data_IF_294927565014
#
_entry.id   IF_294927565014
#
_cell.length_a   1.000
_cell.length_b   1.000
_cell.length_c   1.000
_cell.angle_alpha   90.00
_cell.angle_beta   90.00
_cell.angle_gamma   90.00
#
_symmetry.space_group_name_H-M   'P 1'
#
loop_
_entity.id
_entity.type
_entity.pdbx_description
1 polymer ?
#
# COMPACT_ATOMS: atom_id res chain seq x y z
N UNK A 1 -47.80 37.67 15.28
CA UNK A 1 -46.72 37.08 15.51
C UNK A 1 -46.33 35.90 16.65
N UNK A 2 -46.33 34.82 15.18
CA UNK A 2 -46.33 33.49 15.93
C UNK A 2 -44.87 32.86 14.93
N UNK A 3 -43.91 31.98 15.04
CA UNK A 3 -43.81 30.51 14.69
C UNK A 3 -43.80 29.73 15.72
N UNK A 4 -44.44 28.49 15.75
CA UNK A 4 -44.89 27.39 14.59
C UNK A 4 -43.11 26.77 14.53
N UNK A 5 -42.36 26.04 16.01
CA UNK A 5 -41.73 24.99 15.71
C UNK A 5 -41.95 23.57 15.17
N UNK A 6 -41.36 23.41 13.65
CA UNK A 6 -41.15 22.58 12.94
C UNK A 6 -39.99 21.38 12.99
N UNK A 7 -40.34 20.24 13.71
CA UNK A 7 -39.20 19.46 13.85
C UNK A 7 -38.66 18.76 12.38
N UNK A 8 -37.85 18.88 12.27
CA UNK A 8 -37.19 17.81 10.62
C UNK A 8 -36.08 17.17 11.28
N UNK A 9 -36.73 15.85 11.44
CA UNK A 9 -35.73 14.51 11.52
C UNK A 9 -34.70 14.52 10.33
N UNK A 10 -33.64 14.74 10.91
CA UNK A 10 -32.60 14.24 9.83
C UNK A 10 -31.71 12.94 10.27
N UNK A 11 -31.72 11.91 9.59
CA UNK A 11 -30.89 10.56 9.47
C UNK A 11 -29.66 11.08 9.09
N UNK A 12 -28.86 10.92 9.68
CA UNK A 12 -27.29 11.12 9.57
C UNK A 12 -26.81 9.78 9.35
N UNK A 13 -26.70 9.29 8.60
CA UNK A 13 -26.23 7.29 7.93
C UNK A 13 -24.27 7.92 8.29
N UNK A 14 -24.41 7.55 9.69
CA UNK A 14 -22.74 7.42 10.38
C UNK A 14 -22.09 6.06 9.48
N UNK A 15 -21.78 6.46 8.91
CA UNK A 15 -20.46 4.85 8.68
C UNK A 15 -19.56 5.10 9.54
N UNK A 16 -19.50 4.09 10.29
CA UNK A 16 -18.71 4.37 11.66
C UNK A 16 -17.49 3.73 10.83
N UNK A 17 -16.21 3.64 11.46
CA UNK A 17 -15.06 2.77 11.34
C UNK A 17 -14.65 1.54 11.51
N UNK A 18 -15.60 0.96 11.64
CA UNK A 18 -15.66 -0.97 12.50
C UNK A 18 -15.75 -1.37 11.12
N UNK A 19 -16.22 -1.03 9.71
CA UNK A 19 -16.14 -2.10 8.85
C UNK A 19 -14.93 -2.79 8.30
N UNK A 20 -14.07 -1.60 8.51
CA UNK A 20 -12.77 -2.50 7.92
C UNK A 20 -11.62 -2.89 8.70
N UNK A 21 -12.21 -2.98 10.30
CA UNK A 21 -11.56 -3.48 10.79
C UNK A 21 -11.62 -4.85 11.74
N UNK A 22 -13.10 -4.82 11.59
CA UNK A 22 -13.58 -6.34 11.98
C UNK A 22 -13.12 -7.80 11.32
N UNK A 23 -12.91 -7.72 10.39
CA UNK A 23 -11.88 -8.52 9.45
C UNK A 23 -11.16 -9.90 10.26
N UNK A 24 -10.20 -9.07 11.30
CA UNK A 24 -9.36 -9.92 11.70
C UNK A 24 -9.33 -10.09 13.39
N UNK A 25 -10.39 -10.14 14.33
CA UNK A 25 -10.49 -10.89 15.91
C UNK A 25 -11.49 -11.02 15.79
N UNK A 26 -11.29 -12.34 16.78
CA UNK A 26 -12.13 -13.33 17.62
C UNK A 26 -13.06 -14.21 16.81
N UNK A 27 -13.33 -14.28 15.64
CA UNK A 27 -13.86 -15.71 14.64
C UNK A 27 -13.46 -16.53 13.97
N UNK A 28 -11.66 -16.28 13.70
CA UNK A 28 -11.39 -17.17 12.89
C UNK A 28 -10.92 -18.92 13.65
N UNK A 29 -10.53 -18.49 14.61
CA UNK A 29 -10.05 -20.16 16.15
C UNK A 29 -11.31 -21.24 15.66
N UNK A 30 -13.07 -20.05 16.17
CA UNK A 30 -13.96 -21.34 15.77
C UNK A 30 -14.37 -21.50 14.60
N UNK A 31 -13.85 -20.94 13.33
CA UNK A 31 -14.33 -21.01 11.82
C UNK A 31 -13.54 -22.54 11.71
N UNK A 32 -12.40 -22.43 12.24
CA UNK A 32 -11.12 -23.34 11.94
C UNK A 32 -11.62 -24.68 12.36
N UNK A 33 -12.09 -24.44 13.20
CA UNK A 33 -13.05 -26.33 13.77
C UNK A 33 -14.26 -26.39 13.04
N UNK A 34 -15.05 -25.72 12.73
CA UNK A 34 -16.51 -26.03 11.74
C UNK A 34 -16.17 -26.00 10.43
N UNK A 35 -15.06 -25.41 9.74
CA UNK A 35 -14.64 -25.47 8.10
C UNK A 35 -14.07 -27.10 8.34
N UNK A 36 -13.96 -27.89 8.70
CA UNK A 36 -13.43 -29.38 9.16
C UNK A 36 -14.48 -30.46 9.07
N UNK A 37 -15.95 -30.13 9.25
CA UNK A 37 -16.72 -30.18 9.51
C UNK A 37 -17.98 -30.52 8.08
N UNK A 38 -17.67 -29.42 7.16
CA UNK A 38 -19.12 -28.89 6.56
C UNK A 38 -18.45 -29.73 4.88
N UNK A 39 -17.76 -30.31 4.72
CA UNK A 39 -17.46 -31.41 3.68
C UNK A 39 -18.54 -32.61 3.49
N UNK A 40 -19.72 -32.32 3.61
CA UNK A 40 -20.93 -33.02 3.57
C UNK A 40 -22.09 -31.80 3.47
N UNK A 41 -22.49 -32.22 1.80
CA UNK A 41 -24.12 -32.40 1.67
C UNK A 41 -23.89 -31.02 1.13
N UNK A 42 -24.23 -31.15 -0.09
CA UNK A 42 -24.90 -30.25 -1.24
C UNK A 42 -26.56 -29.74 -1.63
N UNK A 43 -26.37 -28.42 -1.94
CA UNK A 43 -27.87 -28.76 -3.03
C UNK A 43 -29.12 -28.08 -2.45
N UNK A 44 -30.23 -26.49 -2.62
CA UNK A 44 -30.69 -26.72 -3.65
C UNK A 44 -31.16 -25.58 -3.35
N UNK A 45 -31.63 -23.91 -3.87
CA UNK A 45 -32.14 -23.50 -5.10
C UNK A 45 -33.39 -23.21 -5.11
N UNK A 46 -33.75 -21.88 -5.64
CA UNK A 46 -35.26 -21.51 -6.01
C UNK A 46 -35.09 -19.47 -6.55
N UNK A 47 -35.71 -19.21 -8.11
CA UNK A 47 -35.59 -18.22 -8.34
C UNK A 47 -36.84 -17.55 -7.86
N UNK A 48 -37.34 -16.14 -8.43
CA UNK A 48 -37.12 -15.44 -9.78
C UNK A 48 -38.07 -14.04 -9.67
N UNK A 49 -37.45 -12.81 -10.57
CA UNK A 49 -38.08 -12.00 -11.03
C UNK A 49 -38.53 -10.26 -9.98
N UNK A 50 -38.72 -9.47 -10.81
CA UNK A 50 -39.36 -8.67 -11.96
C UNK A 50 -38.37 -7.18 -12.27
N UNK A 51 -38.60 -6.93 -13.53
CA UNK A 51 -38.72 -5.78 -13.86
C UNK A 51 -38.52 -3.87 -13.66
N UNK A 52 -38.00 -3.21 -14.31
CA UNK A 52 -38.47 -1.73 -14.93
C UNK A 52 -37.83 -0.42 -14.48
N UNK A 53 -37.20 0.54 -14.51
CA UNK A 53 -36.92 0.66 -16.09
C UNK A 53 -36.19 2.49 -15.65
N UNK A 54 -35.78 3.18 -17.18
CA UNK A 54 -35.52 4.46 -17.56
C UNK A 54 -34.59 5.37 -16.79
N UNK A 55 -34.17 5.68 -17.08
CA UNK A 55 -33.25 6.99 -18.27
C UNK A 55 -32.84 8.29 -17.62
N UNK A 56 -32.12 9.47 -17.83
CA UNK A 56 -31.08 9.43 -19.33
C UNK A 56 -30.32 10.75 -18.95
N UNK A 57 -29.19 10.96 -19.76
CA UNK A 57 -28.77 12.44 -20.04
C UNK A 57 -27.65 12.77 -19.55
N UNK A 58 -26.59 13.22 -20.26
CA UNK A 58 -24.91 13.64 -20.48
C UNK A 58 -25.45 15.18 -20.04
N UNK A 59 -23.87 15.59 -19.76
CA UNK A 59 -23.48 17.18 -20.11
C UNK A 59 -21.56 17.02 -19.82
N UNK A 60 -21.63 17.07 -21.25
CA UNK A 60 -20.03 17.56 -21.45
C UNK A 60 -19.55 18.72 -21.35
N UNK A 61 -18.28 18.85 -21.30
CA UNK A 61 -17.19 20.49 -20.93
C UNK A 61 -15.79 19.84 -20.72
N UNK A 62 -14.66 20.52 -21.82
CA UNK A 62 -13.88 20.38 -22.08
C UNK A 62 -13.13 21.35 -21.30
N UNK A 63 -11.51 21.37 -21.02
CA UNK A 63 -11.00 22.05 -20.52
C UNK A 63 -9.84 22.08 -21.43
N UNK A 64 -9.08 22.93 -21.91
CA UNK A 64 -7.67 23.22 -22.32
C UNK A 64 -6.28 24.11 -21.00
N UNK A 65 -5.20 23.28 -21.69
CA UNK A 65 -3.82 23.11 -20.83
C UNK A 65 -3.26 24.17 -21.58
N UNK A 66 -2.53 25.18 -19.97
CA UNK A 66 -1.42 25.81 -20.52
C UNK A 66 0.06 25.73 -19.91
N UNK A 67 1.04 26.16 -20.96
CA UNK A 67 2.60 25.37 -20.26
C UNK A 67 3.20 26.57 -19.62
N UNK A 68 3.27 26.20 -18.34
CA UNK A 68 4.38 26.64 -17.44
C UNK A 68 6.07 27.18 -17.43
N UNK A 69 6.42 28.44 -17.16
CA UNK A 69 8.24 28.21 -17.49
C UNK A 69 8.83 27.52 -15.99
N UNK A 70 9.91 27.35 -16.41
CA UNK A 70 10.52 26.67 -15.47
C UNK A 70 11.46 27.75 -14.40
N UNK A 71 11.09 28.84 -14.96
CA UNK A 71 11.63 29.90 -13.64
C UNK A 71 10.61 29.93 -12.40
N UNK A 72 9.16 29.31 -12.62
CA UNK A 72 8.50 29.72 -11.84
C UNK A 72 8.45 28.03 -10.78
N UNK A 73 8.87 26.99 -11.05
CA UNK A 73 8.79 25.86 -10.66
C UNK A 73 10.20 25.96 -9.62
N UNK A 74 11.24 26.22 -10.02
CA UNK A 74 12.23 26.25 -9.41
C UNK A 74 12.10 27.19 -8.12
N UNK A 75 11.40 28.49 -7.95
CA UNK A 75 10.74 29.58 -7.01
C UNK A 75 9.86 28.30 -5.74
N UNK A 76 8.89 27.43 -6.64
CA UNK A 76 8.04 27.05 -5.64
C UNK A 76 9.09 25.75 -4.97
N UNK A 77 9.75 25.16 -5.28
CA UNK A 77 10.72 24.47 -4.74
C UNK A 77 11.21 24.73 -3.53
N UNK A 78 12.19 26.38 -4.03
CA UNK A 78 12.78 26.84 -3.20
C UNK A 78 12.08 27.28 -1.78
N UNK A 79 10.45 27.68 -2.06
CA UNK A 79 9.61 27.87 -0.97
C UNK A 79 9.20 26.93 -0.51
N UNK A 80 9.32 25.34 -1.11
CA UNK A 80 9.44 24.58 -0.39
C UNK A 80 9.96 23.73 0.55
N UNK A 81 11.38 23.77 0.03
CA UNK A 81 12.55 23.58 1.14
C UNK A 81 12.82 24.64 2.41
N UNK A 82 12.51 26.06 2.29
CA UNK A 82 12.34 26.92 3.42
C UNK A 82 10.79 26.62 3.93
N UNK A 83 9.56 26.16 3.83
CA UNK A 83 9.20 25.82 4.92
C UNK A 83 7.92 24.65 5.12
N UNK A 84 8.96 23.48 4.24
CA UNK A 84 8.75 22.06 4.77
C UNK A 84 8.81 21.90 6.42
N UNK A 85 8.48 20.87 6.87
CA UNK A 85 8.02 20.57 8.07
C UNK A 85 8.29 19.12 8.21
N UNK A 86 9.31 18.85 9.43
CA UNK A 86 9.86 17.29 9.80
C UNK A 86 8.26 17.02 10.22
N UNK A 87 7.88 15.85 9.74
CA UNK A 87 6.73 14.89 10.30
C UNK A 87 7.16 14.53 11.89
N UNK A 88 6.51 14.78 12.92
CA UNK A 88 6.04 14.34 14.06
C UNK A 88 6.56 12.91 13.78
N UNK A 89 6.45 11.92 14.98
CA UNK A 89 6.70 10.43 15.27
C UNK A 89 7.18 10.17 16.52
N UNK A 90 6.58 9.30 17.40
CA UNK A 90 6.99 8.56 18.50
C UNK A 90 8.36 8.24 17.89
N UNK A 91 9.85 8.26 18.21
CA UNK A 91 10.75 7.80 18.44
C UNK A 91 10.62 7.21 19.44
N UNK A 92 11.38 5.95 18.74
CA UNK A 92 11.45 4.65 19.91
C UNK A 92 13.32 4.32 19.97
N UNK A 93 13.29 4.57 20.96
CA UNK A 93 14.36 4.57 21.97
C UNK A 93 15.58 3.00 21.61
N UNK A 94 16.71 3.32 20.65
CA UNK A 94 16.86 1.64 20.19
C UNK A 94 16.50 1.19 18.82
N UNK A 95 15.38 1.78 18.18
CA UNK A 95 14.74 1.50 16.96
C UNK A 95 14.04 0.56 17.50
N UNK A 96 13.07 0.43 16.28
CA UNK A 96 12.04 -0.54 16.22
C UNK A 96 12.59 -1.60 15.38
N UNK A 97 13.60 -1.87 14.49
CA UNK A 97 13.87 -2.79 13.51
C UNK A 97 14.65 -3.38 14.86
N UNK A 98 15.85 -3.21 15.82
CA UNK A 98 16.38 -4.21 16.78
C UNK A 98 15.71 -4.89 16.94
N UNK A 99 14.66 -4.19 18.05
CA UNK A 99 13.23 -4.68 19.13
C UNK A 99 12.91 -6.32 18.15
N UNK A 100 12.08 -5.61 17.35
CA UNK A 100 11.87 -6.54 16.09
C UNK A 100 12.40 -7.93 15.84
N UNK A 101 13.60 -7.62 15.53
CA UNK A 101 15.23 -8.06 15.46
C UNK A 101 14.86 -9.42 17.03
N UNK A 102 15.33 -8.41 18.16
CA UNK A 102 15.65 -9.12 19.29
C UNK A 102 14.53 -10.62 19.05
N UNK A 103 13.18 -10.10 18.78
CA UNK A 103 11.93 -10.70 18.99
C UNK A 103 11.58 -11.90 18.74
N UNK A 104 12.64 -11.89 16.87
CA UNK A 104 12.38 -12.83 16.01
C UNK A 104 13.55 -13.60 15.96
N UNK A 105 14.62 -13.50 16.26
CA UNK A 105 15.83 -14.50 17.04
C UNK A 105 15.47 -15.80 18.21
N UNK A 106 14.45 -14.81 19.09
CA UNK A 106 14.22 -15.62 20.19
C UNK A 106 12.58 -16.50 19.72
N UNK A 107 12.06 -16.17 18.32
CA UNK A 107 10.72 -16.49 17.79
C UNK A 107 10.97 -18.15 17.52
N UNK A 108 11.25 -19.31 17.96
CA UNK A 108 11.06 -20.68 17.76
C UNK A 108 12.05 -20.86 17.05
N UNK A 109 12.87 -22.37 17.16
CA UNK A 109 13.82 -22.34 16.48
C UNK A 109 14.23 -22.94 15.39
N UNK A 110 13.14 -23.05 14.96
CA UNK A 110 12.94 -23.95 13.30
C UNK A 110 12.71 -22.59 12.13
N UNK A 111 12.46 -20.91 12.77
CA UNK A 111 12.23 -20.01 11.96
C UNK A 111 13.43 -19.25 11.35
N UNK A 112 13.33 -18.80 10.10
CA UNK A 112 14.40 -18.20 9.41
C UNK A 112 13.63 -16.65 8.82
N UNK A 113 14.20 -15.60 9.46
CA UNK A 113 13.72 -14.39 9.08
C UNK A 113 14.54 -13.67 8.12
N UNK A 114 13.89 -12.83 7.60
CA UNK A 114 14.76 -11.78 6.50
C UNK A 114 14.15 -10.29 6.77
N UNK A 115 15.01 -9.46 7.10
CA UNK A 115 14.19 -7.95 7.60
C UNK A 115 15.07 -7.21 7.06
N UNK A 116 13.97 -5.76 6.84
CA UNK A 116 14.81 -4.41 6.23
C UNK A 116 16.01 -4.20 7.14
N UNK A 117 16.78 -3.16 7.18
CA UNK A 117 17.49 -2.26 7.72
C UNK A 117 16.33 -1.18 8.75
N UNK A 118 16.70 -0.10 8.92
CA UNK A 118 16.23 0.64 9.80
C UNK A 118 15.08 1.10 8.90
N UNK A 119 13.57 0.98 10.16
CA UNK A 119 12.85 1.72 9.57
C UNK A 119 12.23 2.30 10.94
N UNK A 120 11.59 3.68 10.49
CA UNK A 120 10.55 4.02 11.42
C UNK A 120 9.31 4.30 11.53
N UNK A 121 8.27 3.84 12.05
CA UNK A 121 6.65 3.89 12.05
C UNK A 121 6.25 5.10 12.68
N UNK A 122 5.47 5.36 11.18
CA UNK A 122 4.59 6.03 11.12
C UNK A 122 2.82 5.88 11.18
N UNK A 123 2.52 6.29 12.59
CA UNK A 123 1.20 5.97 12.81
C UNK A 123 0.63 7.63 11.91
N UNK A 124 -1.10 7.04 11.90
CA UNK A 124 -2.22 7.98 11.78
C UNK A 124 -2.82 8.81 12.64
N UNK A 125 -2.52 9.64 12.73
CA UNK A 125 -2.90 10.73 13.48
C UNK A 125 -4.57 11.03 13.58
N UNK A 126 -5.14 11.24 14.81
CA UNK A 126 -7.06 10.78 14.88
C UNK A 126 -7.44 11.84 14.30
N UNK A 127 -6.83 12.98 14.56
CA UNK A 127 -7.49 14.68 14.27
C UNK A 127 -6.87 14.91 12.45
N UNK A 128 -5.49 13.97 12.26
CA UNK A 128 -5.28 14.75 10.74
C UNK A 128 -5.36 14.03 9.92
N UNK A 129 -5.49 12.70 9.80
CA UNK A 129 -5.08 11.37 8.67
C UNK A 129 -5.90 10.23 8.47
N UNK A 130 -6.75 9.93 9.93
CA UNK A 130 -7.35 9.02 10.48
C UNK A 130 -8.02 9.10 9.44
N UNK A 131 -8.64 7.46 8.72
CA UNK A 131 -9.47 7.34 7.63
C UNK A 131 -9.11 7.34 5.95
N UNK A 132 -7.12 8.08 5.74
CA UNK A 132 -7.34 8.96 4.57
C UNK A 132 -5.87 8.51 4.32
N UNK A 133 -5.04 9.01 5.42
CA UNK A 133 -3.31 8.96 5.56
C UNK A 133 -2.31 7.65 5.45
N UNK A 134 -3.37 6.48 5.14
CA UNK A 134 -2.33 5.13 5.23
C UNK A 134 -1.13 5.24 4.32
N UNK A 135 -1.54 5.36 2.96
CA UNK A 135 -0.67 5.69 1.95
C UNK A 135 0.76 6.67 2.37
N UNK A 136 0.43 7.69 3.01
CA UNK A 136 1.05 9.09 3.25
C UNK A 136 2.28 8.50 4.23
N UNK A 137 1.41 7.83 5.17
CA UNK A 137 2.22 7.03 6.25
C UNK A 137 3.10 6.16 5.85
N UNK A 138 2.90 5.22 4.72
CA UNK A 138 3.99 4.50 4.44
C UNK A 138 4.86 4.92 3.16
N UNK A 139 4.78 6.07 2.63
CA UNK A 139 6.18 7.14 2.13
C UNK A 139 6.54 7.38 2.99
N UNK A 140 5.99 8.20 4.33
CA UNK A 140 7.27 8.66 5.51
C UNK A 140 8.12 7.56 5.91
N UNK A 141 7.20 5.93 6.54
CA UNK A 141 7.99 4.54 6.39
C UNK A 141 9.21 4.44 5.41
N UNK A 142 9.00 4.22 4.05
CA UNK A 142 10.17 3.99 3.11
C UNK A 142 10.99 5.19 2.84
N UNK A 143 10.47 6.36 3.53
CA UNK A 143 11.30 7.62 3.58
C UNK A 143 12.37 7.37 4.68
N UNK A 144 12.12 7.05 5.47
CA UNK A 144 13.14 6.82 6.75
C UNK A 144 13.86 5.61 6.42
N UNK A 145 13.43 4.90 6.11
CA UNK A 145 14.64 3.73 5.98
C UNK A 145 15.46 4.55 4.34
N UNK A 146 14.85 5.04 3.72
CA UNK A 146 16.06 5.38 2.51
C UNK A 146 16.69 6.68 2.62
N UNK A 147 16.15 7.77 4.01
CA UNK A 147 17.37 8.44 4.41
C UNK A 147 18.25 8.16 5.26
N UNK A 148 17.84 7.29 6.04
CA UNK A 148 18.82 6.12 6.80
C UNK A 148 20.13 5.54 6.26
N UNK A 149 19.65 4.45 5.53
CA UNK A 149 20.39 3.64 4.99
C UNK A 149 21.44 4.08 3.99
N UNK A 150 20.67 5.19 2.97
CA UNK A 150 20.98 5.07 1.74
C UNK A 150 21.33 6.17 1.31
N UNK A 151 22.88 7.13 1.16
CA UNK A 151 23.36 8.02 1.04
C UNK A 151 23.49 8.84 -0.18
N UNK A 152 23.02 8.09 -1.32
CA UNK A 152 22.05 8.32 -2.84
C UNK A 152 21.08 9.41 -2.79
N UNK A 153 20.38 8.20 -1.79
CA UNK A 153 18.99 8.70 -1.39
C UNK A 153 18.77 10.32 -0.43
N UNK A 154 19.43 9.88 0.15
CA UNK A 154 19.65 11.32 1.79
C UNK A 154 19.90 12.49 0.40
N UNK A 155 20.63 12.60 0.39
CA UNK A 155 21.31 13.43 -0.90
C UNK A 155 20.61 14.46 -1.50
N UNK A 156 19.32 13.95 -2.56
CA UNK A 156 18.17 14.06 -3.48
C UNK A 156 16.68 14.26 -2.38
N UNK A 157 16.61 13.33 -1.52
CA UNK A 157 15.34 13.52 -1.25
C UNK A 157 14.74 14.50 -0.60
N UNK A 158 13.60 15.00 -1.26
CA UNK A 158 12.89 16.13 -0.44
C UNK A 158 13.68 17.64 -0.28
N UNK A 159 14.93 17.42 -1.28
CA UNK A 159 15.99 18.57 -1.84
C UNK A 159 16.44 18.71 -0.75
N UNK A 160 17.45 17.38 -0.12
CA UNK A 160 18.01 17.11 0.62
C UNK A 160 18.01 17.40 2.32
N UNK A 161 17.26 17.76 2.49
CA UNK A 161 16.72 18.24 3.95
C UNK A 161 17.12 17.50 5.15
N UNK A 162 17.27 15.63 4.39
CA UNK A 162 17.64 14.91 5.67
C UNK A 162 16.77 14.35 6.58
N UNK A 163 15.37 14.31 6.60
CA UNK A 163 14.66 14.45 7.01
C UNK A 163 13.23 14.20 6.56
N UNK A 164 12.39 13.31 6.96
CA UNK A 164 10.73 13.06 6.20
C UNK A 164 10.02 13.85 6.57
N UNK A 165 9.53 15.00 5.42
CA UNK A 165 8.39 15.80 5.93
C UNK A 165 7.25 15.36 6.44
N UNK A 166 6.26 16.41 6.78
CA UNK A 166 4.60 15.57 6.64
C UNK A 166 3.98 15.53 5.89
N UNK A 167 2.72 15.36 5.99
CA UNK A 167 1.97 15.05 5.10
C UNK A 167 1.44 16.54 3.86
N UNK A 168 1.20 17.29 4.54
CA UNK A 168 1.02 18.46 3.54
C UNK A 168 2.51 18.62 3.01
N UNK A 169 3.83 18.67 3.46
CA UNK A 169 4.92 18.78 2.16
C UNK A 169 4.96 18.16 1.28
N UNK A 170 4.27 16.55 1.84
CA UNK A 170 4.40 15.33 1.02
C UNK A 170 3.82 15.87 -0.16
N UNK A 171 2.48 16.36 -0.03
CA UNK A 171 1.33 16.26 -1.40
C UNK A 171 2.09 17.62 -1.92
N UNK A 172 2.65 18.73 -1.67
CA UNK A 172 3.04 19.85 -2.52
C UNK A 172 4.64 19.15 -3.15
N UNK A 173 5.15 18.15 -2.83
CA UNK A 173 6.41 17.60 -3.33
C UNK A 173 5.75 16.40 -4.38
N UNK A 174 4.87 15.78 -4.27
CA UNK A 174 4.00 15.14 -5.14
C UNK A 174 3.14 16.25 -6.26
N UNK A 175 2.86 17.54 -6.02
CA UNK A 175 1.97 18.75 -6.83
C UNK A 175 3.43 19.06 -7.74
N UNK A 176 4.75 19.09 -7.43
CA UNK A 176 6.04 19.88 -8.05
C UNK A 176 6.42 18.48 -8.69
N UNK A 177 6.20 17.01 -8.41
CA UNK A 177 6.56 16.09 -9.24
C UNK A 177 5.44 15.71 -10.49
N UNK A 178 4.28 15.92 -10.73
CA UNK A 178 3.24 16.23 -11.53
C UNK A 178 3.80 17.29 -12.53
N UNK A 179 3.77 18.58 -12.15
CA UNK A 179 4.61 19.77 -12.64
C UNK A 179 5.95 19.64 -13.61
N UNK A 180 6.52 18.71 -12.99
CA UNK A 180 7.95 18.32 -13.60
C UNK A 180 7.55 17.26 -14.63
N UNK A 181 6.01 16.47 -15.57
CA UNK A 181 5.32 15.84 -16.02
C UNK A 181 5.86 14.54 -15.51
N UNK A 182 6.10 13.97 -14.15
CA UNK A 182 5.97 12.58 -13.57
C UNK A 182 4.47 12.28 -13.45
N UNK A 183 3.94 11.03 -14.06
CA UNK A 183 2.33 10.57 -13.84
C UNK A 183 1.52 11.57 -14.39
N UNK A 184 1.19 12.37 -15.66
CA UNK A 184 0.56 12.80 -16.41
C UNK A 184 -0.94 12.06 -16.26
N UNK A 185 -0.71 10.84 -15.87
CA UNK A 185 -1.89 10.04 -16.23
C UNK A 185 -2.78 9.70 -14.83
N UNK A 186 -1.90 9.44 -13.72
CA UNK A 186 -2.08 10.09 -12.59
C UNK A 186 -2.69 11.34 -11.90
N UNK A 187 -1.90 12.11 -12.20
CA UNK A 187 -1.98 13.98 -12.22
C UNK A 187 -3.29 14.30 -12.48
N UNK A 188 -3.59 13.46 -13.58
CA UNK A 188 -4.92 14.12 -14.04
C UNK A 188 -6.24 13.45 -13.66
N UNK A 189 -6.06 12.13 -12.97
CA UNK A 189 -7.28 11.52 -11.83
C UNK A 189 -7.33 12.40 -10.56
N UNK A 190 -6.52 13.48 -10.40
CA UNK A 190 -6.22 14.20 -9.28
C UNK A 190 -6.73 15.45 -9.78
N UNK A 191 -7.21 15.94 -11.13
CA UNK A 191 -7.33 17.30 -11.42
C UNK A 191 -5.91 17.82 -10.76
N UNK A 192 -4.71 17.58 -11.19
CA UNK A 192 -3.51 18.04 -11.01
C UNK A 192 -3.50 18.96 -9.39
N UNK A 193 -4.36 18.43 -8.51
CA UNK A 193 -4.24 18.92 -7.17
C UNK A 193 -4.47 18.28 -5.91
N UNK A 194 -3.58 18.39 -5.03
CA UNK A 194 -3.87 17.17 -3.89
C UNK A 194 -3.70 17.84 -2.55
N UNK A 195 -2.44 19.03 -2.68
CA UNK A 195 -2.41 19.57 -1.50
C UNK A 195 -3.45 20.13 -0.73
N UNK A 196 -3.59 19.87 0.57
CA UNK A 196 -4.67 20.46 1.25
C UNK A 196 -6.12 19.57 1.12
N UNK A 197 -6.17 18.54 0.70
CA UNK A 197 -7.15 17.22 0.11
C UNK A 197 -6.54 16.56 1.31
N UNK A 198 -7.62 15.42 1.80
CA UNK A 198 -7.93 14.72 2.54
C UNK A 198 -7.81 13.28 1.39
N UNK A 199 -7.10 13.35 0.62
CA UNK A 199 -6.69 12.44 -0.65
C UNK A 199 -6.28 10.86 -0.31
N UNK A 200 -6.66 9.97 -0.36
CA UNK A 200 -6.23 8.31 -0.61
C UNK A 200 -5.11 8.18 -1.80
N UNK A 201 -4.41 7.67 -1.49
CA UNK A 201 -2.73 7.58 -2.94
C UNK A 201 -2.51 6.04 -2.41
N UNK A 202 -1.60 6.04 -4.01
CA UNK A 202 -1.48 4.62 -3.60
C UNK A 202 -0.08 4.39 -4.15
N UNK A 203 0.63 3.30 -4.82
CA UNK A 203 1.79 2.67 -5.22
C UNK A 203 2.49 3.56 -6.41
N UNK A 204 1.45 4.35 -6.98
CA UNK A 204 1.94 5.16 -7.77
C UNK A 204 2.06 6.71 -7.68
N UNK A 205 1.43 7.03 -7.01
CA UNK A 205 2.23 8.11 -6.49
C UNK A 205 3.17 7.90 -4.91
N UNK A 206 3.03 7.04 -4.96
CA UNK A 206 4.73 7.08 -4.00
C UNK A 206 5.67 6.60 -4.97
N UNK A 207 5.53 5.49 -6.25
CA UNK A 207 6.62 5.60 -6.88
C UNK A 207 6.42 7.40 -8.03
N UNK A 208 5.86 7.72 -8.37
CA UNK A 208 6.12 9.14 -9.04
C UNK A 208 6.67 10.14 -7.77
N UNK A 209 5.95 10.20 -6.69
CA UNK A 209 6.85 11.24 -5.67
C UNK A 209 8.46 10.58 -5.34
N UNK A 210 8.70 9.28 -5.94
CA UNK A 210 10.24 9.09 -5.52
C UNK A 210 10.77 8.94 -6.73
N UNK A 211 10.36 8.50 -7.85
CA UNK A 211 10.97 9.08 -9.28
C UNK A 211 11.19 10.54 -9.48
N UNK A 212 10.09 11.47 -9.10
CA UNK A 212 10.62 12.81 -9.16
C UNK A 212 12.08 13.03 -8.80
N UNK A 213 12.68 12.61 -7.65
CA UNK A 213 13.89 12.87 -6.97
C UNK A 213 15.15 11.68 -7.61
N UNK A 214 14.95 11.04 -8.82
CA UNK A 214 15.54 10.07 -9.48
C UNK A 214 15.79 8.95 -8.67
N UNK A 215 15.16 8.41 -7.89
CA UNK A 215 15.13 7.34 -7.23
C UNK A 215 14.12 6.08 -8.33
N UNK A 216 14.87 4.80 -8.17
CA UNK A 216 14.27 4.07 -9.25
C UNK A 216 13.12 3.18 -8.41
N UNK A 217 12.21 4.15 -8.21
CA UNK A 217 11.17 3.19 -7.72
C UNK A 217 9.98 2.58 -8.80
N UNK A 218 9.78 0.87 -8.47
CA UNK A 218 8.83 -0.07 -9.20
C UNK A 218 7.75 -0.32 -8.89
N UNK A 219 7.13 -0.26 -9.32
CA UNK A 219 5.69 -0.84 -8.99
C UNK A 219 5.52 -2.19 -9.33
N UNK A 220 4.51 -3.49 -8.52
CA UNK A 220 4.50 -4.87 -9.09
C UNK A 220 3.14 -4.87 -8.81
N UNK A 221 2.67 -5.50 -9.26
CA UNK A 221 0.87 -5.86 -9.84
C UNK A 221 0.68 -7.31 -9.50
N UNK A 222 -0.16 -7.87 -8.23
CA UNK A 222 -0.57 -9.14 -8.52
C UNK A 222 -2.00 -9.24 -8.36
N UNK A 223 -2.66 -9.92 -9.34
CA UNK A 223 -3.77 -9.71 -10.01
C UNK A 223 -4.00 -10.89 -10.13
N UNK A 224 -5.36 -11.30 -9.71
CA UNK A 224 -6.18 -13.03 -9.58
C UNK A 224 -7.02 -13.28 -10.81
N UNK A 225 -7.34 -12.14 -11.73
CA UNK A 225 -8.49 -11.91 -12.79
C UNK A 225 -7.61 -12.48 -13.77
N UNK A 226 -7.98 -13.46 -15.02
CA UNK A 226 -7.65 -14.24 -15.77
C UNK A 226 -7.67 -12.98 -16.94
N UNK A 227 -7.18 -13.16 -18.30
CA UNK A 227 -7.81 -12.03 -19.42
C UNK A 227 -9.18 -11.82 -19.92
N UNK A 228 -9.63 -13.60 -19.78
CA UNK A 228 -11.28 -14.14 -19.79
C UNK A 228 -11.92 -13.13 -19.86
N UNK A 229 -12.01 -12.64 -17.86
CA UNK A 229 -12.80 -12.34 -17.39
C UNK A 229 -13.21 -10.87 -17.67
N UNK A 230 -11.77 -9.65 -18.31
CA UNK A 230 -11.73 -9.20 -18.88
C UNK A 230 -12.67 -8.41 -20.08
N UNK A 231 -12.30 -9.40 -21.26
CA UNK A 231 -12.94 -9.12 -22.58
C UNK A 231 -14.82 -9.18 -22.38
N UNK A 232 -15.71 -9.81 -20.88
CA UNK A 232 -16.75 -9.33 -21.38
C UNK A 232 -17.37 -8.20 -20.90
N UNK A 233 -16.55 -7.16 -20.13
CA UNK A 233 -16.67 -5.77 -20.35
C UNK A 233 -16.69 -4.81 -21.24
N UNK A 234 -16.57 -5.00 -22.85
CA UNK A 234 -16.55 -4.67 -23.99
C UNK A 234 -16.61 -5.01 -25.03
N UNK A 235 -17.75 -5.49 -25.41
CA UNK A 235 -17.43 -5.80 -26.38
C UNK A 235 -17.80 -4.47 -27.57
N UNK A 236 -16.96 -4.12 -28.27
CA UNK A 236 -16.69 -3.30 -29.21
C UNK A 236 -15.61 -3.35 -30.15
N UNK A 237 -15.63 -3.84 -31.20
CA UNK A 237 -14.44 -4.24 -32.10
C UNK A 237 -13.55 -2.70 -32.51
N UNK A 238 -12.44 -3.40 -32.80
CA UNK A 238 -11.48 -2.27 -33.09
C UNK A 238 -9.65 -2.44 -32.85
N UNK A 239 -9.09 -2.13 -33.78
CA UNK A 239 -7.77 -2.90 -34.07
C UNK A 239 -6.85 -2.50 -33.06
N UNK A 240 -5.34 -3.19 -32.92
CA UNK A 240 -4.65 -3.07 -31.50
C UNK A 240 -3.67 -1.45 -31.79
N UNK A 241 -3.62 -1.41 -30.52
CA UNK A 241 -2.72 -0.17 -29.79
C UNK A 241 -2.40 -0.64 -28.46
N UNK A 242 -0.87 -0.82 -27.49
CA UNK A 242 -0.40 -0.94 -27.12
C UNK A 242 -1.45 0.34 -25.66
N UNK A 243 -2.63 -0.62 -24.78
CA UNK A 243 -3.77 -0.24 -23.90
C UNK A 243 -2.63 0.83 -22.80
N UNK A 244 -3.17 2.54 -22.83
CA UNK A 244 -2.55 3.09 -21.88
C UNK A 244 -3.04 2.84 -20.57
N UNK A 245 -1.95 2.89 -19.39
CA UNK A 245 -2.75 2.30 -18.52
C UNK A 245 -3.08 3.84 -18.01
N UNK A 246 -4.43 3.06 -17.34
CA UNK A 246 -5.17 4.72 -16.58
C UNK A 246 -4.78 4.20 -14.66
N UNK A 247 -4.57 5.79 -14.10
CA UNK A 247 -4.10 5.84 -12.76
C UNK A 247 -4.34 4.27 -12.18
N UNK A 248 -3.47 3.68 -10.80
CA UNK A 248 -3.77 2.71 -10.35
C UNK A 248 -4.56 2.72 -8.82
N UNK A 249 -5.09 3.96 -8.63
CA UNK A 249 -5.96 4.37 -7.55
C UNK A 249 -7.20 4.31 -8.25
N UNK A 250 -7.94 4.49 -9.30
CA UNK A 250 -9.04 4.33 -10.29
C UNK A 250 -9.41 2.92 -10.05
N UNK A 251 -8.15 2.09 -10.22
CA UNK A 251 -8.48 0.13 -10.16
C UNK A 251 -9.34 0.01 -8.46
N UNK A 252 -8.79 0.62 -7.53
CA UNK A 252 -9.52 0.58 -6.36
C UNK A 252 -10.48 1.65 -5.35
N UNK A 253 -10.44 2.50 -6.48
CA UNK A 253 -11.26 3.60 -6.02
C UNK A 253 -12.88 3.97 -6.48
N UNK A 254 -12.84 3.69 -7.90
CA UNK A 254 -14.22 3.07 -8.78
C UNK A 254 -14.66 2.10 -8.36
N UNK A 255 -14.44 1.15 -7.47
CA UNK A 255 -15.24 0.06 -6.77
C UNK A 255 -16.18 0.81 -5.39
N UNK A 256 -15.83 1.94 -5.05
CA UNK A 256 -16.47 2.62 -3.90
C UNK A 256 -17.98 3.54 -4.27
N UNK A 257 -18.22 3.37 -5.86
CA UNK A 257 -19.46 3.70 -6.30
C UNK A 257 -20.26 2.96 -7.24
N UNK A 258 -19.87 1.55 -7.35
CA UNK A 258 -20.69 0.58 -8.28
C UNK A 258 -20.56 -0.33 -7.07
N UNK A 259 -22.21 -0.40 -6.00
CA UNK A 259 -21.97 -1.43 -5.85
C UNK A 259 -23.12 -2.62 -6.53
N UNK A 260 -23.27 -3.75 -7.60
CA UNK A 260 -23.91 -4.70 -6.80
C UNK A 260 -23.05 -5.98 -6.53
N UNK A 261 -23.14 -6.34 -5.53
CA UNK A 261 -22.39 -8.06 -4.83
C UNK A 261 -22.88 -8.97 -6.00
N UNK A 262 -22.09 -9.90 -6.19
CA UNK A 262 -21.71 -11.51 -6.35
C UNK A 262 -21.34 -11.72 -6.13
N UNK A 263 -21.59 -12.58 -5.13
CA UNK A 263 -20.99 -13.63 -4.74
C UNK A 263 -20.95 -15.12 -5.75
N UNK A 264 -19.90 -15.02 -6.24
CA UNK A 264 -19.92 -16.66 -7.10
C UNK A 264 -18.92 -17.43 -6.69
N UNK A 265 -19.19 -18.52 -5.60
CA UNK A 265 -17.89 -19.00 -4.91
C UNK A 265 -17.05 -19.51 -6.20
N UNK A 266 -15.56 -19.21 -6.03
CA UNK A 266 -14.34 -19.38 -6.74
C UNK A 266 -13.54 -20.43 -5.64
N UNK A 267 -13.53 -21.57 -6.18
CA UNK A 267 -13.05 -22.88 -5.89
C UNK A 267 -11.36 -22.40 -5.82
N UNK A 268 -10.45 -22.74 -4.99
CA UNK A 268 -9.38 -23.10 -4.34
C UNK A 268 -7.92 -22.17 -5.58
N UNK A 269 -8.53 -21.35 -5.98
CA UNK A 269 -7.33 -20.59 -6.75
C UNK A 269 -6.79 -19.17 -6.37
N UNK A 270 -7.37 -18.98 -5.35
CA UNK A 270 -6.96 -17.72 -3.72
C UNK A 270 -5.44 -18.20 -4.12
N UNK A 271 -5.45 -19.21 -3.29
CA UNK A 271 -4.24 -19.73 -2.31
C UNK A 271 -2.74 -19.67 -3.36
N UNK A 272 -3.12 -20.36 -4.79
CA UNK A 272 -2.23 -20.53 -5.30
C UNK A 272 -1.06 -19.04 -5.37
N UNK A 273 -2.10 -18.03 -5.98
CA UNK A 273 -1.85 -16.24 -6.12
C UNK A 273 -1.26 -15.76 -5.10
N UNK A 274 -1.39 -15.78 -3.18
CA UNK A 274 -1.21 -15.05 -2.72
C UNK A 274 0.03 -16.24 -2.69
N UNK A 275 0.38 -17.27 -2.44
CA UNK A 275 1.34 -17.69 -2.51
C UNK A 275 2.85 -17.38 -3.37
N UNK A 276 2.35 -16.74 -4.71
CA UNK A 276 3.43 -16.09 -5.93
C UNK A 276 4.02 -14.92 -5.21
N UNK A 277 2.60 -13.99 -4.75
CA UNK A 277 2.97 -12.83 -4.12
C UNK A 277 4.32 -13.31 -2.78
N UNK A 278 4.26 -14.08 -1.93
CA UNK A 278 4.93 -14.60 -0.97
C UNK A 278 6.27 -15.05 -1.17
N UNK A 279 6.15 -15.54 -2.10
CA UNK A 279 7.61 -16.25 -2.68
C UNK A 279 8.26 -15.14 -3.68
N UNK A 280 7.41 -13.80 -4.03
CA UNK A 280 8.29 -13.04 -4.57
C UNK A 280 8.95 -11.97 -3.78
N UNK A 281 8.30 -11.51 -2.68
CA UNK A 281 8.92 -11.19 -1.36
C UNK A 281 10.06 -11.83 -0.90
N UNK A 282 9.89 -13.14 -0.37
CA UNK A 282 10.81 -14.31 -0.30
C UNK A 282 12.12 -13.78 -1.13
N UNK A 283 11.77 -13.85 -2.30
CA UNK A 283 12.96 -13.58 -3.38
C UNK A 283 13.69 -12.60 -3.38
N UNK A 284 12.44 -11.72 -3.23
CA UNK A 284 12.98 -9.86 -3.06
C UNK A 284 13.97 -9.29 -1.61
N UNK A 285 13.64 -10.12 -0.79
CA UNK A 285 14.22 -9.55 0.86
C UNK A 285 15.80 -10.56 0.50
N UNK A 286 16.18 -12.03 -0.17
CA UNK A 286 16.93 -12.36 0.11
C UNK A 286 17.93 -12.03 -1.02
N UNK A 287 17.68 -11.58 -2.23
CA UNK A 287 18.63 -10.72 -3.51
C UNK A 287 19.53 -9.83 -2.69
N UNK A 288 20.49 -10.25 -3.17
CA UNK A 288 21.97 -9.50 -2.36
C UNK A 288 22.13 -9.24 -0.70
N UNK A 289 21.96 -10.82 -0.34
CA UNK A 289 21.90 -10.60 1.12
C UNK A 289 23.66 -10.70 1.76
N UNK A 290 24.29 -9.43 1.66
CA UNK A 290 25.78 -9.30 2.27
C UNK A 290 25.75 -10.14 3.83
N UNK A 291 25.68 -11.21 4.03
CA UNK A 291 25.92 -11.66 5.22
C UNK A 291 26.97 -10.71 6.33
N UNK A 292 26.64 -10.36 7.48
CA UNK A 292 27.13 -9.05 8.26
C UNK A 292 28.00 -10.18 9.27
N UNK A 293 29.04 -10.19 9.34
CA UNK A 293 30.05 -11.04 10.19
C UNK A 293 29.04 -10.69 11.32
N UNK A 294 28.52 -11.26 12.33
CA UNK A 294 27.88 -11.06 13.61
C UNK A 294 26.32 -11.22 13.71
N UNK A 295 25.45 -11.73 12.48
CA UNK A 295 24.12 -11.77 12.51
C UNK A 295 23.85 -13.23 12.92
N UNK A 296 23.14 -13.54 13.52
CA UNK A 296 22.76 -14.69 14.06
C UNK A 296 21.95 -15.13 12.69
N UNK A 297 22.48 -16.33 12.22
CA UNK A 297 21.63 -17.37 11.30
C UNK A 297 20.40 -17.22 11.03
N UNK A 298 19.99 -17.08 11.74
CA UNK A 298 18.17 -17.18 11.78
C UNK A 298 17.43 -15.81 11.47
N UNK A 299 18.18 -14.42 11.87
CA UNK A 299 17.48 -13.28 11.47
C UNK A 299 18.67 -12.58 10.73
N UNK A 300 18.31 -12.27 9.46
CA UNK A 300 19.32 -11.91 8.37
C UNK A 300 18.52 -10.38 7.88
N UNK A 301 19.59 -8.96 7.84
CA UNK A 301 19.24 -7.91 7.69
C UNK A 301 19.61 -7.50 6.21
N UNK A 302 18.67 -7.92 5.63
CA UNK A 302 18.43 -7.19 4.07
C UNK A 302 18.89 -5.71 3.61
N UNK A 303 19.34 -5.81 2.66
CA UNK A 303 20.17 -4.24 1.99
C UNK A 303 18.80 -3.59 1.03
N UNK A 304 17.69 -4.60 1.34
CA UNK A 304 16.59 -4.17 0.26
C UNK A 304 15.59 -3.34 1.49
N UNK A 305 15.26 -2.23 0.87
CA UNK A 305 13.75 -0.96 0.91
C UNK A 305 12.98 -1.80 1.89
N UNK A 306 11.72 -1.36 2.69
CA UNK A 306 10.74 -1.83 2.83
C UNK A 306 9.82 -1.75 1.52
N UNK A 307 8.89 -2.61 1.46
CA UNK A 307 7.61 -2.57 0.62
C UNK A 307 6.38 -1.78 1.03
N UNK A 308 6.03 -0.93 0.50
CA UNK A 308 4.74 -0.28 0.61
C UNK A 308 4.04 -1.43 0.15
N UNK A 309 3.11 -1.75 0.48
CA UNK A 309 1.63 -2.81 0.20
C UNK A 309 0.32 -2.32 0.21
N UNK A 310 0.01 -2.71 -0.71
CA UNK A 310 -1.45 -1.79 -1.18
C UNK A 310 -2.57 -3.16 -1.40
N UNK A 311 -3.74 -2.85 -0.81
CA UNK A 311 -4.70 -3.71 -1.24
C UNK A 311 -6.00 -2.70 -1.52
N UNK A 312 -6.97 -3.50 -1.87
CA UNK A 312 -8.58 -2.87 -1.80
C UNK A 312 -8.50 -2.21 -0.01
N UNK A 313 -9.03 -0.44 0.16
CA UNK A 313 -9.43 -0.31 1.05
C UNK A 313 -8.46 0.20 1.98
N UNK A 314 -7.18 -0.26 2.04
CA UNK A 314 -5.87 -0.14 2.83
C UNK A 314 -4.53 0.29 2.71
N UNK A 315 -3.36 0.63 2.82
CA UNK A 315 -1.79 0.21 2.65
C UNK A 315 -1.23 -0.06 3.51
N UNK A 316 -0.57 -0.70 3.72
CA UNK A 316 0.99 -1.02 4.46
C UNK A 316 2.28 -1.21 4.45
N UNK A 317 3.14 -1.49 5.37
CA UNK A 317 4.74 -1.42 5.31
C UNK A 317 5.09 -2.99 4.85
N UNK A 318 5.69 -3.72 3.86
CA UNK A 318 6.13 -4.93 4.27
C UNK A 318 7.65 -4.76 4.86
N UNK A 319 8.27 -4.93 6.23
CA UNK A 319 9.60 -4.88 6.54
C UNK A 319 10.61 -6.32 6.66
N UNK A 320 9.55 -7.06 6.55
CA UNK A 320 10.52 -8.72 6.26
C UNK A 320 9.40 -9.74 5.94
N UNK A 321 10.53 -10.72 5.71
CA UNK A 321 9.35 -11.88 5.59
C UNK A 321 10.01 -13.32 6.60
N UNK A 322 9.22 -14.02 7.32
CA UNK A 322 9.73 -15.21 8.23
C UNK A 322 9.06 -16.54 7.37
N UNK A 323 10.02 -17.55 7.36
CA UNK A 323 9.18 -18.85 7.01
C UNK A 323 10.16 -19.74 8.03
N UNK A 324 8.93 -20.48 8.72
CA UNK A 324 9.24 -21.13 9.10
C UNK A 324 8.85 -23.04 9.10
N UNK A 325 10.07 -23.71 8.92
CA UNK A 325 10.42 -25.21 8.07
C UNK A 325 9.01 -25.77 9.03
N UNK A 326 8.49 -26.46 7.87
CA UNK A 326 7.14 -27.96 8.17
C UNK A 326 8.01 -28.42 9.33
N UNK A 327 6.98 -29.69 10.01
CA UNK A 327 7.19 -30.44 10.78
C UNK A 327 7.19 -31.64 10.06
N UNK A 328 7.74 -32.89 10.29
CA UNK A 328 7.54 -34.03 9.59
C UNK A 328 7.37 -33.79 8.03
N UNK A 329 7.22 -33.10 7.16
CA UNK A 329 7.64 -33.27 5.64
C UNK A 329 5.93 -32.05 5.09
N UNK A 330 5.10 -31.40 6.30
CA UNK A 330 4.44 -30.48 6.00
C UNK A 330 5.37 -29.29 5.26
N UNK A 331 4.57 -28.28 4.14
CA UNK A 331 5.15 -27.40 3.40
C UNK A 331 5.64 -26.65 4.46
N UNK A 332 6.73 -25.66 4.11
CA UNK A 332 7.23 -24.49 4.58
C UNK A 332 6.12 -23.15 5.36
N UNK A 333 6.22 -22.79 6.45
CA UNK A 333 4.82 -21.44 6.63
C UNK A 333 5.53 -20.47 6.42
N UNK A 334 4.86 -19.49 5.60
CA UNK A 334 5.88 -18.15 5.37
C UNK A 334 4.18 -17.42 6.09
N UNK A 335 5.39 -16.07 6.84
CA UNK A 335 4.36 -15.13 7.34
C UNK A 335 5.40 -13.84 6.59
N UNK A 336 4.44 -13.02 6.07
CA UNK A 336 5.05 -11.31 6.26
C UNK A 336 5.22 -10.60 7.25
N UNK A 337 6.14 -9.76 7.28
CA UNK A 337 6.29 -9.06 8.41
C UNK A 337 5.63 -7.43 8.36
N UNK A 338 4.50 -7.20 8.95
CA UNK A 338 4.51 -5.86 8.14
C UNK A 338 3.30 -4.64 9.20
N UNK A 339 4.78 -3.64 8.98
CA UNK A 339 3.93 -2.37 10.45
C UNK A 339 2.72 -1.66 9.19
N UNK A 340 1.56 -1.32 10.03
CA UNK A 340 0.48 -1.00 10.00
C UNK A 340 0.48 0.86 10.44
N UNK A 341 0.08 1.34 9.33
CA UNK A 341 0.01 2.58 10.50
C UNK A 341 -1.02 2.60 11.34
N UNK A 342 -2.20 2.55 11.06
CA UNK A 342 -3.42 2.12 12.27
C UNK A 342 -2.29 2.03 13.37
N UNK A 343 -1.79 1.55 13.76
CA UNK A 343 -1.14 0.64 14.90
C UNK A 343 -0.77 1.78 15.56
N UNK A 344 -0.94 1.97 17.14
CA UNK A 344 -0.30 3.13 18.03
C UNK A 344 1.82 2.75 17.70
N UNK A 345 2.34 3.60 17.69
CA UNK A 345 4.04 3.13 18.14
C UNK A 345 4.29 2.84 19.22
N UNK A 346 3.74 3.42 20.48
CA UNK A 346 3.86 3.32 21.64
C UNK A 346 3.71 1.82 22.27
N UNK A 347 2.13 1.46 21.53
CA UNK A 347 2.20 0.32 22.12
C UNK A 347 2.74 -1.13 21.25
N UNK A 348 3.08 -0.66 19.67
CA UNK A 348 4.05 -1.57 19.28
C UNK A 348 5.30 -1.95 19.92
N UNK A 349 5.94 -0.67 20.43
CA UNK A 349 7.06 -0.61 21.20
C UNK A 349 6.85 -1.80 22.41
N UNK A 350 5.91 -1.79 23.33
CA UNK A 350 5.95 -2.01 24.54
C UNK A 350 5.76 -3.31 23.91
N UNK A 351 4.90 -4.01 23.50
CA UNK A 351 4.84 -5.63 22.70
C UNK A 351 6.00 -6.38 22.30
N UNK A 352 6.60 -5.82 21.33
CA UNK A 352 8.21 -5.88 21.08
C UNK A 352 9.16 -6.03 22.40
N UNK A 353 9.44 -5.03 23.34
CA UNK A 353 10.09 -4.64 24.24
C UNK A 353 9.72 -5.76 25.48
N UNK A 354 8.82 -6.29 25.49
CA UNK A 354 7.78 -7.42 26.54
C UNK A 354 8.21 -8.60 25.51
N UNK A 355 8.10 -8.90 24.70
CA UNK A 355 8.29 -9.72 23.70
C UNK A 355 6.82 -10.51 23.94
N UNK A 356 5.66 -10.18 23.77
CA UNK A 356 4.72 -10.49 24.67
C UNK A 356 3.48 -9.31 23.59
N UNK A 357 2.50 -10.31 22.42
CA UNK A 357 1.81 -9.89 21.81
C UNK A 357 1.64 -9.53 20.54
N UNK A 358 3.38 -8.91 19.90
CA UNK A 358 3.62 -8.23 18.95
C UNK A 358 3.40 -9.42 17.95
N UNK A 359 3.61 -10.82 17.46
CA UNK A 359 3.15 -11.62 16.23
C UNK A 359 2.03 -11.26 16.05
N UNK A 360 0.96 -10.62 16.60
CA UNK A 360 -0.13 -10.31 16.48
C UNK A 360 -0.33 -9.12 15.40
N UNK A 361 0.24 -8.39 16.15
CA UNK A 361 0.87 -7.15 15.56
C UNK A 361 1.13 -6.82 14.11
N UNK A 362 2.46 -7.52 14.10
CA UNK A 362 3.24 -7.86 12.74
C UNK A 362 2.94 -8.90 11.81
N UNK A 363 2.89 -10.31 12.78
CA UNK A 363 2.74 -11.38 11.29
C UNK A 363 1.44 -11.37 10.59
N UNK A 364 1.79 -11.29 9.36
CA UNK A 364 0.57 -11.63 8.55
C UNK A 364 1.14 -12.98 7.51
N UNK A 365 -0.21 -14.17 8.32
CA UNK A 365 0.24 -15.03 7.32
C UNK A 365 -0.33 -15.37 5.92
N UNK A 366 -0.03 -15.85 4.90
CA UNK A 366 -0.48 -16.31 3.36
C UNK A 366 -2.33 -16.36 3.43
N UNK A 367 -2.71 -16.77 4.29
CA UNK A 367 -4.40 -17.31 5.04
C UNK A 367 -5.32 -15.56 5.30
N UNK A 368 -4.19 -14.84 5.46
CA UNK A 368 -5.10 -13.35 6.10
C UNK A 368 -5.10 -12.40 4.45
N UNK A 369 -4.37 -12.86 3.57
CA UNK A 369 -4.56 -12.11 2.35
C UNK A 369 -5.35 -12.67 1.81
N UNK A 370 -6.68 -11.93 1.94
CA UNK A 370 -8.06 -12.62 0.85
C UNK A 370 -8.65 -11.10 0.11
N UNK A 371 -7.35 -10.38 -0.33
CA UNK A 371 -7.94 -9.26 -1.50
C UNK A 371 -7.44 -9.78 -2.90
N UNK A 372 -8.35 -9.69 -3.58
CA UNK A 372 -8.11 -10.23 -5.06
C UNK A 372 -6.95 -9.93 -5.78
N UNK A 373 -6.78 -8.68 -5.49
CA UNK A 373 -5.20 -7.75 -6.05
C UNK A 373 -4.52 -7.04 -5.15
N UNK A 374 -3.08 -7.03 -5.10
CA UNK A 374 -2.37 -6.31 -4.20
C UNK A 374 -1.46 -5.56 -5.24
N UNK A 375 -0.68 -4.54 -4.72
CA UNK A 375 0.50 -3.96 -5.43
C UNK A 375 1.25 -3.82 -4.39
N UNK A 376 2.90 -3.70 -4.89
CA UNK A 376 3.76 -3.62 -4.13
C UNK A 376 4.81 -2.39 -5.02
N UNK A 377 5.23 -1.77 -3.72
CA UNK A 377 6.07 -0.07 -4.55
C UNK A 377 7.47 -0.62 -3.60
N UNK A 378 8.59 -0.46 -4.52
CA UNK A 378 9.68 -0.68 -3.65
C UNK A 378 10.76 0.60 -4.51
N UNK A 379 12.32 0.81 -4.15
CA UNK A 379 12.88 1.58 -4.65
C UNK A 379 14.29 0.58 -4.43
N UNK A 380 14.57 0.67 -6.44
CA UNK A 380 16.46 0.04 -6.35
C UNK A 380 17.46 0.54 -6.00
N UNK A 381 18.07 0.55 -5.89
CA UNK A 381 19.56 1.43 -5.85
C UNK A 381 19.94 2.11 -6.71
N UNK A 382 21.10 2.90 -6.14
CA UNK A 382 21.29 4.30 -7.20
C UNK A 382 19.68 5.37 -7.28
N UNK A 383 21.01 6.29 -8.23
CA UNK A 383 19.92 7.15 -8.89
C UNK A 383 19.64 7.54 -10.55
N UNK A 384 18.73 7.65 -11.02
CA UNK A 384 19.20 8.19 -12.29
C UNK A 384 19.17 9.54 -12.81
N UNK A 385 20.00 9.70 -14.10
CA UNK A 385 20.41 11.05 -15.01
C UNK A 385 20.23 11.10 -15.90
N UNK A 386 19.87 12.00 -16.79
CA UNK A 386 20.00 12.54 -17.85
C UNK A 386 18.19 12.01 -18.32
N UNK A 387 18.58 10.92 -19.42
CA UNK A 387 17.69 10.29 -20.01
C UNK A 387 17.29 9.37 -19.07
N UNK A 388 17.76 8.51 -18.34
CA UNK A 388 16.79 7.69 -17.27
C UNK A 388 15.92 8.62 -16.70
N UNK A 389 16.03 9.49 -16.44
CA UNK A 389 15.11 10.85 -15.50
C UNK A 389 13.77 10.63 -16.54
N UNK A 390 13.34 10.66 -17.53
CA UNK A 390 12.40 11.13 -18.63
C UNK A 390 12.01 9.76 -18.73
N UNK A 391 12.59 8.56 -18.62
CA UNK A 391 12.21 7.46 -18.76
C UNK A 391 11.19 6.95 -17.62
N UNK A 392 11.66 7.46 -16.48
CA UNK A 392 11.10 7.50 -14.98
C UNK A 392 9.56 8.46 -14.94
N UNK A 393 9.33 9.69 -15.72
CA UNK A 393 7.93 10.19 -15.95
C UNK A 393 7.36 9.14 -15.83
N UNK A 394 6.96 7.93 -16.80
CA UNK A 394 6.09 7.87 -17.08
C UNK A 394 5.93 6.21 -16.13
N UNK A 395 5.23 6.33 -15.48
CA UNK A 395 4.96 4.78 -14.66
C UNK A 395 4.34 3.52 -15.40
N UNK A 396 5.12 2.80 -15.03
CA UNK A 396 5.39 1.60 -15.66
C UNK A 396 5.08 0.68 -13.87
N UNK A 397 4.38 -0.70 -14.75
CA UNK A 397 4.29 -1.63 -13.64
C UNK A 397 4.86 -3.23 -13.74
N UNK A 398 5.58 -3.94 -13.22
CA UNK A 398 5.50 -5.35 -13.33
C UNK A 398 4.52 -6.14 -12.99
N UNK A 399 3.76 -6.58 -14.14
CA UNK A 399 2.55 -7.70 -13.60
C UNK A 399 2.97 -9.09 -13.27
N UNK A 400 2.50 -9.34 -12.17
CA UNK A 400 2.79 -10.81 -12.04
C UNK A 400 1.58 -11.85 -11.94
N UNK A 401 1.47 -12.27 -12.91
CA UNK A 401 -0.12 -12.99 -13.26
C UNK A 401 -0.22 -14.12 -12.61
N UNK A 402 -0.82 -15.19 -11.98
CA UNK A 402 -1.35 -16.11 -11.66
C UNK A 402 -3.04 -16.43 -11.70
#
# INVERSE_FOLDING_TARGET
MVPVTSASCGFDYVFTTVHANNHFVEDELQKDRELAQQIMDASVGYEESFVADFGGSTGTSTSSSSNISPCFLDEQISILLGSQVRSSFHEVPGGLMPLLRSCLDSDGESSRSIISGHVDHYQSVESEDSGWGCGWRNIQMLSSHLLRERRDANAVLFGGSGFVPDIPSLQRWLEIAWEKGFDVVGSNSFQKKIYGHRKWIGTTECSTLFRSFGLRARVVDFDSITPSERQNIGNSRGKGVAKQLFGPMDKFVVRSNEFCDHDLSRSDTSGIGHQILVDWVWNYFMSKTSIKVGSSRRVIISEKTPLYFQHDGHSRTIVGIQMQKGVRGSPDRYCLLVLDPAHKTKVLERSLRDKNGWQKMIKRGVHTLKKPQYQLCYVDPGTAHAEEMEQLKTIDSILVRF
#
